data_IF_792827695542
#
_entry.id   IF_792827695542
#
_cell.length_a   1.000
_cell.length_b   1.000
_cell.length_c   1.000
_cell.angle_alpha   90.00
_cell.angle_beta   90.00
_cell.angle_gamma   90.00
#
_symmetry.space_group_name_H-M   'P 1'
#
loop_
_entity.id
_entity.type
_entity.pdbx_description
1 polymer ?
#
# COMPACT_ATOMS: atom_id res chain seq x y z
N UNK A 1 12.38 -59.75 22.46
CA UNK A 1 12.38 -59.05 20.90
C UNK A 1 11.47 -57.51 21.56
N UNK A 2 12.73 -56.20 21.71
CA UNK A 2 11.91 -55.42 22.40
C UNK A 2 11.82 -54.07 20.89
N UNK A 3 10.24 -54.33 20.91
CA UNK A 3 10.38 -52.87 20.04
C UNK A 3 10.06 -51.41 20.60
N UNK A 4 11.07 -50.63 19.95
CA UNK A 4 11.29 -49.35 20.19
C UNK A 4 10.36 -48.56 19.26
N UNK A 5 9.18 -47.98 20.01
CA UNK A 5 8.21 -47.36 19.15
C UNK A 5 8.97 -45.58 19.53
N UNK A 6 9.59 -45.24 18.64
CA UNK A 6 10.34 -43.64 18.34
C UNK A 6 9.15 -42.80 17.92
N UNK A 7 8.82 -41.85 18.74
CA UNK A 7 7.78 -41.08 18.55
C UNK A 7 8.62 -39.49 18.02
N UNK A 8 8.32 -39.38 16.98
CA UNK A 8 8.55 -38.23 16.06
C UNK A 8 7.54 -36.96 16.12
N UNK A 9 8.34 -35.66 16.88
CA UNK A 9 7.81 -34.59 17.43
C UNK A 9 7.86 -33.61 15.85
N UNK A 10 6.55 -33.43 15.20
CA UNK A 10 6.60 -32.79 14.18
C UNK A 10 6.50 -31.33 14.56
N UNK A 11 8.00 -30.83 14.28
CA UNK A 11 7.60 -28.77 14.54
C UNK A 11 6.40 -28.57 13.33
N UNK A 12 5.58 -28.42 13.84
CA UNK A 12 5.12 -27.06 13.02
C UNK A 12 5.47 -25.53 13.10
N UNK A 13 6.03 -25.47 11.79
CA UNK A 13 6.76 -24.14 11.71
C UNK A 13 5.62 -23.13 11.23
N UNK A 14 4.99 -22.50 12.13
CA UNK A 14 4.08 -21.54 11.62
C UNK A 14 5.47 -19.91 10.77
N UNK A 15 4.79 -20.39 9.38
CA UNK A 15 5.21 -19.18 8.90
C UNK A 15 4.27 -17.91 8.77
N UNK A 16 4.60 -17.02 8.98
CA UNK A 16 3.98 -15.92 8.87
C UNK A 16 4.41 -15.45 7.80
N UNK A 17 3.33 -14.80 6.61
CA UNK A 17 3.85 -14.33 4.83
C UNK A 17 3.61 -12.75 5.53
N UNK A 18 4.19 -12.52 4.29
CA UNK A 18 4.22 -10.59 4.21
C UNK A 18 2.51 -10.48 4.81
N UNK A 19 2.80 -9.33 5.79
CA UNK A 19 1.25 -8.40 6.15
C UNK A 19 1.29 -6.95 6.26
N UNK A 20 0.74 -6.08 5.35
CA UNK A 20 0.73 -4.86 5.27
C UNK A 20 -0.17 -4.23 6.47
N UNK A 21 0.63 -3.65 7.12
CA UNK A 21 0.30 -3.07 8.73
C UNK A 21 -0.41 -1.21 7.89
N UNK A 22 -0.43 -0.74 7.51
CA UNK A 22 -0.39 0.52 7.11
C UNK A 22 -0.53 0.36 5.45
N UNK A 23 -1.54 1.35 5.00
CA UNK A 23 -2.80 1.64 5.32
C UNK A 23 -3.93 0.73 6.11
N UNK A 24 -4.97 1.30 7.05
CA UNK A 24 -5.77 -0.08 7.20
C UNK A 24 -6.90 1.23 8.01
N UNK A 25 -7.69 0.35 8.82
CA UNK A 25 -8.90 0.81 9.37
C UNK A 25 -8.72 2.13 10.16
N UNK A 26 -7.62 2.26 10.94
CA UNK A 26 -7.15 3.27 11.54
C UNK A 26 -6.35 4.09 11.19
N UNK A 27 -5.73 3.96 9.91
CA UNK A 27 -4.97 4.76 9.26
C UNK A 27 -5.67 5.07 7.55
N UNK A 28 -5.81 6.25 7.58
CA UNK A 28 -6.31 6.29 6.25
C UNK A 28 -5.34 7.25 5.46
N UNK A 29 -5.52 7.36 4.52
CA UNK A 29 -4.69 8.15 2.96
C UNK A 29 -5.52 9.57 2.63
N UNK A 30 -4.77 10.57 2.30
CA UNK A 30 -5.19 11.23 1.96
C UNK A 30 -5.36 11.45 0.56
N UNK A 31 -6.12 12.76 -0.29
CA UNK A 31 -6.13 12.32 -1.49
C UNK A 31 -5.06 13.35 -2.22
N UNK A 32 -3.69 14.18 -1.34
CA UNK A 32 -3.12 14.83 -1.66
C UNK A 32 -1.43 14.16 -1.05
N UNK A 33 -0.41 14.58 -1.44
CA UNK A 33 0.47 14.20 -1.19
C UNK A 33 1.11 12.88 -1.43
N UNK A 34 2.64 12.37 -0.84
CA UNK A 34 3.03 11.12 -1.16
C UNK A 34 2.20 10.60 0.52
N UNK A 35 1.78 9.19 0.19
CA UNK A 35 1.55 8.02 1.08
C UNK A 35 2.45 7.30 1.45
N UNK A 36 2.24 7.17 2.93
CA UNK A 36 2.96 5.83 3.80
C UNK A 36 2.08 4.57 3.43
N UNK A 37 3.20 3.51 3.55
CA UNK A 37 2.99 2.07 3.59
C UNK A 37 3.63 1.23 4.74
N UNK A 38 3.54 0.39 5.14
CA UNK A 38 3.90 -0.24 6.29
C UNK A 38 3.51 -1.84 5.85
N UNK A 39 4.87 -2.58 6.39
CA UNK A 39 4.12 -4.16 6.37
C UNK A 39 4.95 -4.77 7.27
N UNK A 40 5.08 -6.28 7.68
CA UNK A 40 5.62 -6.49 8.47
C UNK A 40 6.26 -8.42 6.69
N UNK A 41 7.37 -8.99 7.16
CA UNK A 41 7.68 -10.03 6.43
C UNK A 41 8.54 -11.01 7.52
N UNK A 42 8.65 -11.84 6.51
CA UNK A 42 9.88 -13.36 6.83
C UNK A 42 10.82 -13.78 5.96
N UNK A 43 11.51 -14.33 6.49
CA UNK A 43 12.71 -14.69 5.19
C UNK A 43 12.05 -15.69 4.23
N UNK A 44 11.28 -15.92 3.86
CA UNK A 44 10.36 -17.12 3.09
C UNK A 44 9.49 -16.20 2.58
N UNK A 45 9.69 -14.92 2.46
CA UNK A 45 8.59 -14.06 1.71
C UNK A 45 9.75 -13.87 0.29
N UNK A 46 9.02 -13.31 -1.06
CA UNK A 46 9.91 -12.99 -2.22
C UNK A 46 10.49 -11.68 -1.56
N UNK A 47 11.42 -11.34 -2.16
CA UNK A 47 12.73 -10.47 -2.54
C UNK A 47 11.83 -9.03 -2.33
N UNK A 48 11.29 -9.23 -3.20
CA UNK A 48 10.53 -7.93 -4.01
C UNK A 48 8.95 -8.17 -4.14
N UNK A 49 7.99 -7.01 -4.37
CA UNK A 49 6.55 -7.18 -5.15
C UNK A 49 6.13 -6.05 -5.10
N UNK A 50 5.29 -5.48 -6.00
CA UNK A 50 4.72 -4.27 -6.50
C UNK A 50 3.31 -3.75 -5.81
N UNK A 51 3.66 -2.50 -5.43
CA UNK A 51 2.60 -2.30 -4.86
C UNK A 51 1.12 -1.77 -5.59
N UNK A 52 -0.13 -2.07 -5.82
CA UNK A 52 -1.10 -1.48 -6.44
C UNK A 52 -2.32 -1.08 -5.56
N UNK A 53 -2.95 0.28 -6.01
CA UNK A 53 -3.65 0.42 -5.35
C UNK A 53 -5.15 0.05 -6.10
N UNK A 54 -6.36 -0.74 -5.04
CA UNK A 54 -7.53 -0.93 -5.45
C UNK A 54 -9.23 -0.37 -5.02
N UNK A 55 -10.00 0.16 -5.81
CA UNK A 55 -11.42 0.20 -4.94
C UNK A 55 -12.13 -0.81 -5.52
N UNK A 56 -12.68 -1.50 -3.79
CA UNK A 56 -13.81 -2.58 -3.91
C UNK A 56 -15.26 -1.78 -3.81
N UNK A 57 -15.35 -0.78 -4.20
CA UNK A 57 -16.21 0.16 -4.43
C UNK A 57 -16.57 0.68 -6.13
N UNK A 58 -15.61 0.52 -6.83
CA UNK A 58 -15.28 0.96 -7.79
C UNK A 58 -16.63 0.34 -8.62
N UNK A 59 -17.02 -0.92 -8.80
CA UNK A 59 -18.70 -1.46 -9.35
C UNK A 59 -19.49 -0.23 -9.45
N UNK A 60 -19.50 0.16 -8.00
CA UNK A 60 -21.12 1.32 -8.12
C UNK A 60 -20.65 2.83 -8.26
N UNK A 61 -19.32 3.16 -8.20
CA UNK A 61 -18.99 4.12 -8.66
C UNK A 61 -17.54 4.03 -9.75
N UNK A 62 -17.41 4.34 -11.00
CA UNK A 62 -16.15 4.50 -11.82
C UNK A 62 -15.44 5.60 -11.63
N UNK A 63 -16.23 7.04 -10.94
CA UNK A 63 -15.95 7.82 -11.15
C UNK A 63 -14.54 8.64 -9.78
N UNK A 64 -14.94 7.12 -8.89
CA UNK A 64 -13.68 7.12 -8.03
C UNK A 64 -12.29 6.57 -7.96
N UNK A 65 -12.32 5.79 -8.88
CA UNK A 65 -10.87 5.40 -9.69
C UNK A 65 -11.47 4.58 -10.75
N UNK A 66 -11.00 5.21 -11.75
CA UNK A 66 -11.18 4.88 -13.12
C UNK A 66 -10.35 3.71 -13.54
N UNK A 67 -9.00 3.66 -12.95
CA UNK A 67 -8.28 1.94 -13.09
C UNK A 67 -8.36 1.71 -11.93
N UNK A 68 -8.72 0.08 -12.11
CA UNK A 68 -8.97 -0.98 -11.60
C UNK A 68 -7.23 -1.29 -10.35
N UNK A 69 -6.70 -1.62 -11.03
CA UNK A 69 -5.39 -1.60 -10.67
C UNK A 69 -4.09 -0.78 -10.84
N UNK A 70 -3.90 0.14 -10.54
CA UNK A 70 -3.22 1.39 -10.16
C UNK A 70 -2.09 0.98 -9.87
N UNK A 71 -1.01 0.71 -10.73
CA UNK A 71 0.82 0.60 -9.98
C UNK A 71 1.09 1.74 -9.39
N UNK A 72 1.23 1.89 -8.17
CA UNK A 72 2.05 3.30 -7.73
C UNK A 72 3.18 2.82 -7.00
N UNK A 73 3.96 1.82 -7.00
CA UNK A 73 5.40 1.40 -7.30
C UNK A 73 5.70 0.14 -7.44
N UNK A 74 6.68 -0.11 -8.10
CA UNK A 74 6.92 -1.90 -9.01
C UNK A 74 8.30 -1.94 -7.70
N UNK A 75 8.72 -2.84 -7.99
CA UNK A 75 10.31 -3.59 -7.70
C UNK A 75 10.62 -3.25 -5.80
N UNK A 76 9.34 -3.12 -4.98
CA UNK A 76 9.71 -2.35 -3.94
C UNK A 76 10.61 -3.41 -2.66
N UNK A 77 11.33 -3.62 -2.44
CA UNK A 77 12.12 -4.33 -1.73
C UNK A 77 11.15 -4.88 -0.50
N UNK A 78 11.39 -6.37 -0.05
CA UNK A 78 10.83 -6.46 1.06
C UNK A 78 11.08 -6.40 2.29
N UNK A 79 12.45 -6.31 2.27
CA UNK A 79 13.18 -5.94 3.70
C UNK A 79 13.17 -4.22 3.84
N UNK A 80 12.78 -3.60 2.84
CA UNK A 80 12.31 -1.86 3.92
C UNK A 80 11.42 -2.04 5.14
N UNK A 81 10.25 -2.65 4.91
CA UNK A 81 9.48 -2.91 5.79
C UNK A 81 8.81 -1.62 5.84
N UNK A 82 8.91 -0.51 5.26
CA UNK A 82 7.54 0.73 4.92
C UNK A 82 8.61 1.29 3.59
N UNK A 83 7.72 1.83 2.66
CA UNK A 83 7.57 2.73 1.23
C UNK A 83 6.82 4.04 1.60
N UNK A 84 7.06 5.10 0.78
CA UNK A 84 6.35 6.08 0.16
C UNK A 84 6.04 5.57 -0.91
N UNK A 85 4.85 6.61 -1.55
CA UNK A 85 3.83 6.69 -2.93
C UNK A 85 3.61 7.71 -2.96
N UNK A 86 4.32 8.22 -4.16
CA UNK A 86 3.63 9.39 -4.69
C UNK A 86 2.45 9.34 -5.51
N UNK A 87 1.66 10.05 -5.35
CA UNK A 87 0.08 10.41 -6.73
C UNK A 87 0.77 9.96 -8.00
N UNK A 88 -0.28 9.13 -8.58
CA UNK A 88 -0.16 9.29 -9.81
C UNK A 88 -0.18 9.98 -10.79
N UNK A 89 -0.06 9.80 -12.35
CA UNK A 89 -0.13 10.61 -12.69
C UNK A 89 -1.28 11.37 -13.17
N UNK A 90 -2.40 11.05 -12.58
CA UNK A 90 -4.05 11.44 -12.98
C UNK A 90 -3.96 12.25 -11.32
N UNK A 91 -3.04 12.31 -10.31
CA UNK A 91 -3.71 12.36 -8.86
C UNK A 91 -3.57 10.98 -7.86
N UNK A 92 -4.04 11.57 -6.88
CA UNK A 92 -4.97 10.09 -6.09
C UNK A 92 -6.35 10.49 -6.43
N UNK A 93 -6.84 8.60 -5.98
CA UNK A 93 -8.07 9.10 -6.43
C UNK A 93 -8.94 10.03 -5.88
N UNK A 94 -10.19 10.12 -6.12
CA UNK A 94 -11.55 11.10 -5.33
C UNK A 94 -11.44 10.50 -3.81
N UNK A 95 -11.91 11.57 -3.23
CA UNK A 95 -11.99 11.03 -1.58
C UNK A 95 -13.69 10.53 -1.84
N UNK A 96 -13.34 9.63 -0.74
CA UNK A 96 -14.45 8.91 -0.32
C UNK A 96 -14.41 7.00 -1.08
N UNK A 97 -15.29 6.46 -0.74
CA UNK A 97 -15.13 4.86 -1.40
C UNK A 97 -14.12 3.93 -0.14
N UNK A 98 -14.01 3.25 -0.64
CA UNK A 98 -12.91 1.86 -0.21
C UNK A 98 -12.11 1.65 -0.51
N UNK A 99 -11.18 1.62 -0.54
CA UNK A 99 -9.74 1.10 -1.02
C UNK A 99 -8.97 -0.01 -0.49
N UNK A 100 -8.00 -0.56 -0.93
CA UNK A 100 -7.14 -1.78 -0.91
C UNK A 100 -5.97 -1.31 -1.31
N UNK A 101 -4.90 -1.68 -0.13
CA UNK A 101 -3.49 -1.99 -0.97
C UNK A 101 -3.43 -3.17 -1.23
N UNK A 102 -2.42 -3.78 -2.23
CA UNK A 102 -2.31 -4.91 -2.88
C UNK A 102 -0.77 -5.31 -3.04
N UNK A 103 -0.41 -5.92 -2.57
CA UNK A 103 1.31 -6.65 -2.50
C UNK A 103 0.77 -7.65 -4.06
N UNK A 104 1.34 -7.25 -5.04
CA UNK A 104 1.14 -8.48 -5.85
C UNK A 104 2.69 -8.92 -6.61
N UNK A 105 2.55 -10.18 -7.00
CA UNK A 105 4.36 -10.50 -7.34
C UNK A 105 5.05 -9.49 -8.30
N UNK A 106 4.25 -9.04 -9.42
CA UNK A 106 5.49 -8.03 -9.87
C UNK A 106 4.37 -7.01 -10.76
N UNK A 107 4.81 -5.86 -11.83
CA UNK A 107 4.01 -5.25 -12.32
C UNK A 107 3.27 -6.15 -13.72
N UNK A 108 3.76 -7.60 -13.82
CA UNK A 108 3.00 -7.75 -14.98
C UNK A 108 2.56 -8.87 -14.76
N UNK A 109 2.16 -9.55 -13.02
CA UNK A 109 1.40 -10.46 -12.32
C UNK A 109 0.44 -9.55 -11.35
N UNK A 110 0.15 -9.09 -11.81
CA UNK A 110 -0.89 -8.35 -10.44
C UNK A 110 -2.03 -9.02 -10.29
N UNK A 111 -2.25 -10.05 -10.78
CA UNK A 111 -3.57 -11.06 -10.55
C UNK A 111 -2.65 -12.06 -9.30
N UNK A 112 -1.74 -12.20 -8.82
CA UNK A 112 -0.84 -12.87 -7.46
C UNK A 112 -0.80 -12.16 -6.80
N UNK A 113 -1.79 -12.00 -6.17
CA UNK A 113 -1.68 -10.91 -4.75
C UNK A 113 -0.95 -11.93 -3.44
N UNK A 114 0.19 -11.36 -2.52
CA UNK A 114 1.08 -11.68 -1.69
C UNK A 114 0.42 -11.65 -0.52
N UNK A 115 -0.11 -10.28 -0.59
CA UNK A 115 -0.74 -9.50 1.16
C UNK A 115 -1.52 -8.52 0.52
N UNK A 116 -2.67 -8.20 1.66
CA UNK A 116 -3.66 -7.01 1.41
C UNK A 116 -3.73 -6.04 2.41
N UNK A 117 -4.18 -5.06 2.31
CA UNK A 117 -4.09 -4.13 3.32
C UNK A 117 -5.67 -4.56 3.65
N UNK A 118 -6.31 -4.08 5.29
CA UNK A 118 -7.32 -3.86 5.34
C UNK A 118 -8.38 -2.63 4.51
N UNK A 119 -9.46 -2.72 4.16
CA UNK A 119 -9.92 -1.24 3.70
C UNK A 119 -9.75 -0.20 4.64
N UNK A 120 -9.43 0.90 3.64
CA UNK A 120 -9.50 2.28 4.42
C UNK A 120 -10.16 2.97 3.64
N UNK A 121 -10.45 4.45 3.89
CA UNK A 121 -10.61 5.51 2.87
C UNK A 121 -9.56 6.55 2.21
N UNK A 122 -9.61 7.46 1.26
CA UNK A 122 -9.25 8.18 1.07
C UNK A 122 -9.44 9.88 1.62
N UNK A 123 -9.52 10.66 2.16
CA UNK A 123 -9.45 11.71 2.56
C UNK A 123 -9.20 12.66 1.97
N UNK A 124 -10.00 13.88 1.97
CA UNK A 124 -9.57 15.18 1.90
C UNK A 124 -7.97 15.73 2.47
N UNK A 125 -7.23 15.93 1.86
CA UNK A 125 -5.82 16.53 2.36
C UNK A 125 -6.41 17.42 3.53
N UNK A 126 -5.85 18.13 4.69
CA UNK A 126 -6.14 19.03 5.24
C UNK A 126 -5.60 20.15 4.47
N UNK A 127 -6.24 21.21 4.34
CA UNK A 127 -6.39 22.49 3.96
C UNK A 127 -4.63 23.48 4.33
N UNK A 128 -3.62 23.25 4.17
CA UNK A 128 -2.55 24.14 4.97
C UNK A 128 -3.10 25.76 3.96
N UNK A 129 -3.24 26.15 4.82
CA UNK A 129 -3.46 27.85 5.01
C UNK A 129 -1.78 28.26 4.77
N UNK A 130 -1.19 28.32 3.47
CA UNK A 130 -0.36 28.98 2.80
C UNK A 130 -0.01 30.21 2.91
N UNK A 131 0.92 30.67 3.61
CA UNK A 131 1.26 32.10 3.63
C UNK A 131 1.49 32.83 2.67
N UNK A 132 1.39 33.26 1.99
CA UNK A 132 1.93 33.94 0.74
C UNK A 132 2.94 34.98 1.13
N UNK A 133 4.07 34.63 0.73
CA UNK A 133 5.18 35.85 1.00
C UNK A 133 4.95 36.36 -0.87
N UNK A 134 4.78 37.71 -0.61
CA UNK A 134 4.35 38.92 -1.17
C UNK A 134 6.24 38.86 -1.91
N UNK A 135 7.08 38.52 -2.73
CA UNK A 135 8.14 39.33 -3.09
C UNK A 135 7.91 40.44 -3.64
N UNK A 136 8.06 41.67 -3.08
CA UNK A 136 7.72 42.78 -3.41
C UNK A 136 9.12 43.23 -3.69
N UNK A 137 9.20 43.02 -5.41
CA UNK A 137 10.70 43.89 -6.14
C UNK A 137 10.26 45.36 -6.47
N UNK A 138 10.91 46.31 -5.56
CA UNK A 138 11.14 47.36 -5.72
C UNK A 138 11.99 47.60 -6.91
N UNK A 139 11.77 48.45 -7.94
CA UNK A 139 12.00 48.70 -9.57
C UNK A 139 12.40 50.65 -8.89
N UNK A 140 13.56 50.65 -8.39
CA UNK A 140 14.02 52.46 -8.76
C UNK A 140 14.41 52.29 -9.97
N UNK A 141 13.60 53.27 -10.71
CA UNK A 141 14.97 53.89 -11.84
C UNK A 141 14.07 55.44 -12.24
#
# INVERSE_FOLDING_TARGET
>A
MFSSLAIVAAFVASVSAIAVTSPGTSKTWTNDGSQSITWTAVDSDPSNFTIVLTNVSRAQNRALMPTNNQILKALVLTNALSTTVDPPSEGWPAVGGTYRVNFCKSSEELNTILAQSNEFNITAAPIQSGSSTTTTTGAKT
#
